data_IF_782770845008
#
_entry.id   IF_782770845008
#
_cell.length_a   1.000
_cell.length_b   1.000
_cell.length_c   1.000
_cell.angle_alpha   90.00
_cell.angle_beta   90.00
_cell.angle_gamma   90.00
#
_symmetry.space_group_name_H-M   'P 1'
#
loop_
_entity.id
_entity.type
_entity.pdbx_description
1 polymer ?
#
# COMPACT_ATOMS: atom_id res chain seq x y z
N UNK A 1 -8.51 16.02 -0.02
CA UNK A 1 -8.55 16.53 1.54
C UNK A 1 -9.79 14.60 2.18
N UNK A 2 -9.60 14.55 3.15
CA UNK A 2 -10.68 13.57 4.01
C UNK A 2 -11.90 13.14 3.44
N UNK A 3 -12.90 14.72 3.29
CA UNK A 3 -14.38 14.44 2.59
C UNK A 3 -14.43 14.26 1.43
N UNK A 4 -13.71 13.27 0.14
CA UNK A 4 -13.57 13.27 -0.58
C UNK A 4 -13.77 11.72 -0.49
N UNK A 5 -12.69 11.05 0.60
CA UNK A 5 -12.61 9.79 0.90
C UNK A 5 -13.84 9.38 1.24
N UNK A 6 -14.77 9.81 2.67
CA UNK A 6 -16.01 10.17 2.81
C UNK A 6 -17.23 10.01 2.14
N UNK A 7 -16.99 11.00 0.90
CA UNK A 7 -18.20 10.90 -0.12
C UNK A 7 -17.70 9.47 -1.17
N UNK A 8 -17.09 9.14 -1.62
CA UNK A 8 -16.51 8.14 -2.13
C UNK A 8 -16.92 6.92 -1.83
N UNK A 9 -16.12 6.61 -0.64
CA UNK A 9 -16.35 5.21 0.02
C UNK A 9 -17.11 5.17 0.98
N UNK A 10 -18.02 6.21 1.04
CA UNK A 10 -18.79 5.76 2.39
C UNK A 10 -18.52 5.62 3.78
N UNK A 11 -17.23 5.79 3.81
CA UNK A 11 -16.66 5.56 5.51
C UNK A 11 -16.11 7.28 5.99
N UNK A 12 -16.91 6.65 7.55
CA UNK A 12 -15.99 7.54 8.20
C UNK A 12 -15.40 7.39 9.16
N UNK A 13 -13.94 7.76 8.53
CA UNK A 13 -13.21 7.36 9.40
C UNK A 13 -12.74 8.03 11.44
N UNK A 14 -13.82 9.07 11.63
CA UNK A 14 -13.87 9.53 12.89
C UNK A 14 -15.03 8.88 13.73
N UNK A 15 -15.71 7.99 13.09
CA UNK A 15 -16.35 7.00 14.02
C UNK A 15 -15.41 5.84 15.05
N UNK A 16 -14.03 5.69 14.29
CA UNK A 16 -12.87 5.14 15.11
C UNK A 16 -12.38 5.49 15.70
N UNK A 17 -11.57 6.69 15.27
CA UNK A 17 -10.88 7.69 16.14
C UNK A 17 -11.01 9.32 15.80
N UNK A 18 -11.49 9.44 17.54
CA UNK A 18 -11.60 11.35 17.09
C UNK A 18 -10.87 12.07 16.40
N UNK A 19 -11.05 13.32 15.73
CA UNK A 19 -10.68 13.76 14.83
C UNK A 19 -9.06 14.45 15.39
N UNK A 20 -9.28 14.84 16.40
CA UNK A 20 -8.11 15.42 17.24
C UNK A 20 -6.82 14.61 17.40
N UNK A 21 -7.29 13.51 17.83
CA UNK A 21 -6.67 12.36 17.76
C UNK A 21 -5.99 11.82 16.75
N UNK A 22 -6.45 11.87 15.30
CA UNK A 22 -6.34 11.41 14.04
C UNK A 22 -5.43 12.30 12.99
N UNK A 23 -4.15 12.66 13.92
CA UNK A 23 -3.63 13.51 13.61
C UNK A 23 -1.92 12.59 13.45
N UNK A 24 -1.16 12.96 12.76
CA UNK A 24 0.22 12.59 12.95
C UNK A 24 1.07 12.09 14.17
N UNK A 25 1.19 13.50 14.86
CA UNK A 25 1.75 13.58 16.00
C UNK A 25 0.80 12.44 16.97
N UNK A 26 -0.37 12.83 17.19
CA UNK A 26 -1.07 11.78 18.01
C UNK A 26 -0.67 10.34 18.10
N UNK A 27 -0.95 9.69 16.68
CA UNK A 27 -1.15 8.51 16.19
C UNK A 27 0.68 8.12 16.58
N UNK A 28 1.60 8.85 16.41
CA UNK A 28 3.15 8.89 16.31
C UNK A 28 3.14 8.19 17.74
N UNK A 29 2.46 8.89 18.67
CA UNK A 29 2.23 9.64 20.65
C UNK A 29 1.58 7.92 20.62
N UNK A 30 0.66 7.70 19.86
CA UNK A 30 -0.18 6.50 20.68
C UNK A 30 0.54 4.82 19.95
N UNK A 31 1.59 5.00 19.06
CA UNK A 31 2.05 4.24 18.74
C UNK A 31 3.73 4.02 19.58
N UNK A 32 3.95 4.48 20.78
CA UNK A 32 4.65 4.33 21.52
C UNK A 32 5.22 3.16 21.76
N UNK A 33 6.45 2.75 21.70
CA UNK A 33 6.80 0.99 21.79
C UNK A 33 6.90 0.38 20.32
N UNK A 34 6.34 1.26 19.41
CA UNK A 34 6.56 0.97 18.03
C UNK A 34 7.49 1.81 16.97
N UNK A 35 8.22 0.45 16.30
CA UNK A 35 9.09 1.47 15.56
C UNK A 35 8.63 1.97 14.34
N UNK A 36 8.44 3.25 14.41
CA UNK A 36 7.88 4.21 13.47
C UNK A 36 8.96 5.39 12.86
N UNK A 37 10.57 4.47 12.53
CA UNK A 37 11.50 5.17 11.94
C UNK A 37 11.35 5.29 10.40
N UNK A 38 11.82 6.35 9.60
CA UNK A 38 11.81 6.30 8.07
C UNK A 38 12.86 5.29 7.36
N UNK A 39 11.96 4.32 6.95
CA UNK A 39 12.92 3.52 6.41
C UNK A 39 12.77 3.38 4.78
N UNK A 40 13.93 3.41 4.09
CA UNK A 40 14.38 3.69 2.86
C UNK A 40 13.91 2.57 1.72
N UNK A 41 12.95 2.68 1.01
CA UNK A 41 12.14 1.38 0.41
C UNK A 41 12.99 1.36 -1.16
N UNK A 42 14.15 2.09 -1.35
CA UNK A 42 14.97 2.45 -2.47
C UNK A 42 16.09 0.54 -2.75
N UNK A 43 16.07 0.00 -1.44
CA UNK A 43 17.16 -1.16 -1.45
C UNK A 43 16.30 -2.46 -1.33
N UNK A 44 14.66 -1.93 -1.72
CA UNK A 44 14.09 -3.41 -2.04
C UNK A 44 14.24 -4.06 -3.38
N UNK A 45 14.76 -5.42 -2.77
CA UNK A 45 14.81 -6.30 -4.13
C UNK A 45 13.82 -6.41 -5.44
N UNK A 46 13.67 -5.54 -6.36
CA UNK A 46 12.88 -5.96 -7.57
C UNK A 46 12.34 -7.28 -7.79
N UNK A 47 11.07 -8.07 -7.35
CA UNK A 47 10.74 -9.00 -7.08
C UNK A 47 10.15 -10.22 -6.16
N UNK A 48 10.73 -9.25 -4.58
CA UNK A 48 9.71 -9.83 -3.25
C UNK A 48 8.56 -9.18 -3.06
N UNK A 49 8.16 -7.93 -3.80
CA UNK A 49 6.62 -7.80 -3.49
C UNK A 49 6.16 -8.03 -4.87
N UNK A 50 5.26 -8.81 -4.95
CA UNK A 50 4.22 -9.46 -6.02
C UNK A 50 4.03 -8.33 -7.01
N UNK A 51 3.71 -7.04 -6.95
CA UNK A 51 3.09 -5.90 -7.01
C UNK A 51 3.80 -4.92 -8.40
N UNK A 52 5.20 -5.39 -8.91
CA UNK A 52 5.41 -4.50 -9.41
C UNK A 52 6.76 -4.87 -10.62
N UNK A 53 6.91 -4.60 -11.84
CA UNK A 53 7.83 -5.26 -12.86
C UNK A 53 7.89 -6.45 -13.52
N UNK A 54 7.92 -7.07 -12.58
CA UNK A 54 8.39 -8.47 -12.03
C UNK A 54 7.08 -9.22 -12.85
N UNK A 55 5.55 -8.53 -13.28
CA UNK A 55 4.72 -9.63 -13.04
C UNK A 55 4.42 -9.20 -14.64
N UNK A 56 4.69 -8.29 -15.44
CA UNK A 56 4.84 -8.06 -17.04
C UNK A 56 5.82 -8.68 -17.17
N UNK A 57 6.70 -9.54 -16.82
CA UNK A 57 7.77 -10.34 -17.59
C UNK A 57 7.19 -11.42 -17.23
N UNK A 58 7.00 -11.80 -16.64
CA UNK A 58 5.70 -13.15 -16.27
C UNK A 58 5.17 -13.59 -17.11
N UNK A 59 4.15 -12.44 -17.26
CA UNK A 59 3.03 -12.56 -18.25
C UNK A 59 3.37 -12.59 -19.73
N UNK A 60 4.33 -12.50 -19.90
CA UNK A 60 4.48 -12.25 -21.33
C UNK A 60 5.82 -13.36 -21.62
N UNK A 61 6.41 -13.99 -20.56
CA UNK A 61 6.49 -15.17 -20.87
C UNK A 61 5.48 -16.53 -21.13
N UNK A 62 4.58 -16.18 -20.28
CA UNK A 62 3.18 -17.28 -20.26
C UNK A 62 2.32 -16.90 -21.54
N UNK A 63 2.24 -15.36 -21.69
CA UNK A 63 1.80 -15.47 -23.33
C UNK A 63 2.27 -16.12 -24.17
N UNK A 64 4.19 -16.35 -24.35
CA UNK A 64 4.60 -17.02 -25.47
C UNK A 64 4.91 -18.31 -25.68
N UNK A 65 4.46 -19.03 -24.14
CA UNK A 65 4.41 -20.44 -24.24
C UNK A 65 3.29 -21.05 -24.75
N UNK A 66 1.97 -20.19 -24.94
CA UNK A 66 0.66 -20.39 -25.22
C UNK A 66 0.19 -20.26 -26.41
N UNK A 67 0.88 -19.88 -27.59
CA UNK A 67 0.98 -19.22 -28.71
C UNK A 67 1.70 -20.68 -29.56
N UNK A 68 2.16 -21.59 -29.35
CA UNK A 68 2.93 -22.53 -29.80
C UNK A 68 2.72 -24.35 -29.89
N UNK A 69 0.90 -24.62 -30.28
CA UNK A 69 1.09 -25.72 -30.80
C UNK A 69 -0.09 -25.59 -31.72
N UNK A 70 0.00 -25.65 -33.07
CA UNK A 70 -0.91 -25.94 -34.05
C UNK A 70 0.21 -26.85 -35.21
#
# INVERSE_FOLDING_TARGET
TYQNAMRWYHWDPFTHIPKDQATVGALRKAAEGHDVSIQALSHHKAGERGGGAGHFDALKAAARGNSGSD
#
